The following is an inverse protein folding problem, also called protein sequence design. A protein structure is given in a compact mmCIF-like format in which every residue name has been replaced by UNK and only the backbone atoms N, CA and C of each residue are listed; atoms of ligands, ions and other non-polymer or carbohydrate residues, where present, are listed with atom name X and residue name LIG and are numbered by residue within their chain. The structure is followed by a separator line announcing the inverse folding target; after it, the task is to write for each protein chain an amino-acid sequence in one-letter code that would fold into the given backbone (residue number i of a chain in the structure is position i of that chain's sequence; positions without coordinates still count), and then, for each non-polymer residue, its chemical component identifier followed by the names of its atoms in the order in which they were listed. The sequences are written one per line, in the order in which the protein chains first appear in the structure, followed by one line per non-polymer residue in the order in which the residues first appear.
data_IF_059850046450
#
_entry.id   IF_059850046450
#
_cell.length_a   1.000
_cell.length_b   1.000
_cell.length_c   1.000
_cell.angle_alpha   90.00
_cell.angle_beta   90.00
_cell.angle_gamma   90.00
#
_symmetry.space_group_name_H-M   'P 1'
#
loop_
_entity.id
_entity.type
_entity.pdbx_description
1 polymer ?
#
# COMPACT_ATOMS: atom_id res chain seq x y z
N UNK A 1 -5.30 -8.53 1.76
CA UNK A 1 -5.79 -7.93 1.57
C UNK A 1 -5.86 -7.12 -0.26
N UNK A 2 -7.05 -6.73 -0.87
CA UNK A 2 -6.46 -7.04 -1.98
C UNK A 2 -7.28 -5.74 -2.44
N UNK A 3 -8.60 -4.98 -1.85
CA UNK A 3 -8.78 -3.77 -2.04
C UNK A 3 -9.45 -2.71 -0.98
N UNK A 4 -9.50 -1.68 -1.09
CA UNK A 4 -9.84 -0.51 0.63
C UNK A 4 -11.00 -0.98 0.79
N UNK A 5 -11.26 -1.01 2.16
CA UNK A 5 -12.57 -1.54 2.92
C UNK A 5 -13.21 -0.33 3.50
N UNK A 6 -14.19 0.43 2.28
CA UNK A 6 -14.49 1.81 2.31
C UNK A 6 -16.16 0.82 2.39
N UNK A 7 -16.83 1.49 3.46
CA UNK A 7 -18.17 1.02 3.61
C UNK A 7 -18.17 -0.30 4.58
N UNK A 8 -19.68 -0.53 4.19
CA UNK A 8 -20.51 -1.95 5.03
C UNK A 8 -19.78 -3.06 4.01
N UNK A 9 -19.31 -4.31 5.09
CA UNK A 9 -18.86 -5.35 4.32
C UNK A 9 -19.21 -6.44 5.27
N UNK A 10 -19.21 -7.60 4.16
CA UNK A 10 -20.03 -8.70 4.57
C UNK A 10 -18.88 -9.82 4.23
N UNK A 11 -19.06 -10.88 5.17
CA UNK A 11 -18.30 -11.29 5.79
C UNK A 11 -18.77 -13.25 5.16
N UNK A 12 -18.15 -14.01 4.35
CA UNK A 12 -18.94 -15.37 3.82
C UNK A 12 -18.01 -16.14 4.83
N UNK A 13 -18.05 -17.30 5.44
CA UNK A 13 -16.93 -18.05 5.84
C UNK A 13 -17.03 -19.59 5.70
N UNK A 14 -16.60 -19.91 4.88
CA UNK A 14 -16.15 -21.77 4.64
C UNK A 14 -15.08 -22.56 4.80
N UNK A 15 -15.17 -23.32 5.31
CA UNK A 15 -14.65 -24.22 6.61
C UNK A 15 -13.21 -22.70 7.27
N UNK A 16 -12.25 -22.97 6.70
CA UNK A 16 -11.15 -21.91 7.40
C UNK A 16 -11.13 -20.71 6.87
N UNK A 17 -11.57 -20.40 5.80
CA UNK A 17 -11.77 -19.33 5.06
C UNK A 17 -12.48 -18.23 5.10
N UNK A 18 -12.35 -16.83 5.27
CA UNK A 18 -13.02 -15.96 5.23
C UNK A 18 -13.09 -14.89 4.30
N UNK A 19 -14.32 -15.41 3.36
CA UNK A 19 -13.60 -13.79 2.39
C UNK A 19 -14.14 -12.54 2.86
N UNK A 20 -14.14 -11.53 2.46
CA UNK A 20 -14.45 -9.99 3.03
C UNK A 20 -14.92 -9.84 1.38
N UNK A 21 -16.34 -8.90 1.51
CA UNK A 21 -16.44 -8.42 0.61
C UNK A 21 -17.20 -7.05 0.53
N UNK A 22 -17.06 -5.71 -0.10
CA UNK A 22 -18.19 -4.73 0.26
C UNK A 22 -19.69 -5.06 -0.17
N UNK A 23 -20.07 -4.74 0.73
CA UNK A 23 -21.73 -5.54 1.00
C UNK A 23 -22.63 -4.75 -0.46
N UNK A 24 -22.24 -3.75 -0.81
CA UNK A 24 -23.04 -2.79 -2.26
C UNK A 24 -22.51 -3.29 -3.22
N UNK A 25 -21.17 -3.08 -3.54
CA UNK A 25 -20.53 -3.78 -5.30
C UNK A 25 -19.96 -4.97 -5.52
N UNK A 26 -19.70 -5.29 -4.07
CA UNK A 26 -19.71 -7.01 -4.02
C UNK A 26 -18.14 -7.52 -4.42
N UNK A 27 -17.40 -6.44 -4.47
CA UNK A 27 -16.59 -6.04 -4.40
C UNK A 27 -15.32 -6.98 -3.60
N UNK A 28 -14.50 -7.68 -3.83
CA UNK A 28 -13.50 -8.75 -2.65
C UNK A 28 -12.51 -7.46 -2.00
N UNK A 29 -12.68 -7.20 -0.91
CA UNK A 29 -11.44 -6.86 -0.44
C UNK A 29 -10.47 -7.47 0.24
N UNK A 30 -10.94 -8.86 0.41
CA UNK A 30 -9.83 -10.05 1.13
C UNK A 30 -10.49 -10.76 1.60
N UNK A 31 -8.95 -11.75 2.27
CA UNK A 31 -9.25 -12.99 2.56
C UNK A 31 -9.00 -13.03 4.15
N UNK A 32 -9.62 -13.55 5.06
CA UNK A 32 -8.95 -14.42 6.64
C UNK A 32 -8.45 -15.96 6.13
N UNK A 33 -7.04 -16.39 6.53
CA UNK A 33 -7.08 -17.57 6.28
C UNK A 33 -6.78 -17.95 7.44
N UNK A 34 -7.58 -18.93 8.20
CA UNK A 34 -7.37 -19.45 10.26
C UNK A 34 -6.80 -20.18 9.70
N UNK A 35 -5.51 -20.41 10.84
CA UNK A 35 -4.54 -21.46 10.76
C UNK A 35 -3.62 -21.62 9.62
N UNK A 36 -3.30 -20.30 9.07
CA UNK A 36 -3.05 -20.54 7.98
C UNK A 36 -1.60 -21.37 7.87
N UNK A 37 -1.00 -21.29 8.65
CA UNK A 37 0.52 -22.03 8.97
C UNK A 37 -0.10 -23.69 8.71
N UNK A 38 -1.12 -23.89 8.12
CA UNK A 38 -1.43 -25.27 8.13
C UNK A 38 -1.21 -25.15 6.48
N UNK A 39 -1.51 -24.14 6.03
CA UNK A 39 -1.49 -24.10 4.66
C UNK A 39 -0.31 -23.76 3.79
N UNK A 40 0.54 -22.97 5.10
CA UNK A 40 1.74 -22.72 4.24
C UNK A 40 3.23 -22.71 5.59
N UNK A 41 3.34 -23.80 5.80
CA UNK A 41 4.16 -23.96 7.24
C UNK A 41 5.24 -22.65 7.48
N UNK A 42 5.75 -22.19 6.23
CA UNK A 42 6.65 -21.62 6.28
C UNK A 42 6.54 -19.93 7.35
N UNK A 43 5.09 -19.85 7.09
CA UNK A 43 4.79 -18.97 8.00
C UNK A 43 4.20 -18.73 9.30
N UNK A 44 4.65 -19.99 9.94
CA UNK A 44 4.33 -19.70 11.52
C UNK A 44 5.03 -19.19 12.43
N UNK A 45 6.36 -19.03 11.97
CA UNK A 45 7.20 -17.79 12.89
C UNK A 45 7.20 -16.42 12.50
N UNK A 46 6.32 -16.33 10.82
CA UNK A 46 6.33 -14.65 10.97
C UNK A 46 5.01 -14.21 11.19
N UNK A 47 5.16 -12.74 11.18
CA UNK A 47 4.10 -11.93 12.07
C UNK A 47 4.09 -10.46 11.34
N UNK A 48 3.33 -9.76 11.36
CA UNK A 48 2.98 -8.63 10.63
C UNK A 48 2.81 -8.70 9.23
N UNK A 49 3.42 -7.58 8.50
CA UNK A 49 3.57 -7.92 7.12
C UNK A 49 4.19 -9.02 6.40
N UNK A 50 3.53 -9.78 5.78
CA UNK A 50 4.50 -10.69 5.30
C UNK A 50 4.18 -10.95 3.38
N UNK A 51 5.40 -10.26 3.12
CA UNK A 51 5.23 -10.62 1.26
C UNK A 51 5.45 -12.08 0.89
N UNK A 52 4.18 -12.15 0.16
CA UNK A 52 4.27 -13.40 -0.09
C UNK A 52 5.05 -13.91 -1.70
N UNK A 53 5.22 -14.89 -1.93
CA UNK A 53 5.80 -15.50 -3.39
C UNK A 53 4.68 -15.83 -4.15
N UNK A 54 5.03 -15.90 -5.69
CA UNK A 54 4.26 -16.13 -6.68
C UNK A 54 3.45 -17.71 -6.37
N UNK A 55 4.05 -18.41 -5.46
CA UNK A 55 4.18 -19.81 -5.41
C UNK A 55 3.26 -20.46 -3.90
N UNK A 56 3.35 -19.04 -3.14
CA UNK A 56 2.66 -18.98 -2.07
C UNK A 56 1.30 -18.36 -2.22
N UNK A 57 0.86 -17.65 -3.15
CA UNK A 57 -0.25 -17.13 -3.44
C UNK A 57 -1.06 -18.30 -4.23
N UNK A 58 -0.04 -18.98 -5.00
CA UNK A 58 -0.88 -20.39 -6.02
C UNK A 58 -1.40 -21.41 -4.91
N UNK A 59 -1.00 -21.05 -3.88
CA UNK A 59 -1.22 -22.48 -2.75
C UNK A 59 -2.21 -21.84 -2.38
N UNK A 60 -2.13 -20.79 -2.10
CA UNK A 60 -3.51 -19.89 -1.30
C UNK A 60 -4.63 -20.06 -2.09
N UNK A 61 -4.57 -19.32 -3.52
CA UNK A 61 -5.48 -19.95 -4.51
C UNK A 61 -6.15 -21.01 -4.39
N UNK A 62 -5.09 -21.92 -4.53
CA UNK A 62 -5.64 -23.82 -4.41
C UNK A 62 -6.63 -24.06 -3.16
N UNK A 63 -6.12 -23.81 -2.06
CA UNK A 63 -6.73 -23.56 -0.89
C UNK A 63 -8.02 -23.05 -1.22
N UNK A 64 -8.28 -21.54 -1.51
CA UNK A 64 -9.68 -20.72 -1.46
C UNK A 64 -10.42 -21.41 -2.22
N UNK A 65 -9.92 -22.18 -3.60
CA UNK A 65 -10.75 -22.52 -4.60
C UNK A 65 -11.40 -24.11 -4.17
N UNK A 66 -10.71 -24.67 -3.24
CA UNK A 66 -10.85 -26.20 -2.50
C UNK A 66 -11.78 -25.63 -1.04
N UNK A 67 -12.22 -24.45 -0.75
CA UNK A 67 -13.23 -24.02 0.07
C UNK A 67 -14.45 -23.55 -0.55
N UNK A 68 -14.64 -23.67 -2.01
CA UNK A 68 -15.65 -23.16 -3.07
C UNK A 68 -15.70 -21.30 -2.84
N UNK A 69 -14.51 -20.74 -3.10
CA UNK A 69 -15.04 -19.49 -3.58
C UNK A 69 -13.98 -18.66 -5.02
N UNK A 70 -14.66 -18.54 -6.06
CA UNK A 70 -14.13 -18.31 -7.12
C UNK A 70 -13.34 -17.28 -7.27
N UNK A 71 -13.32 -16.03 -6.72
CA UNK A 71 -12.96 -14.96 -6.77
C UNK A 71 -11.16 -15.07 -5.89
N UNK A 72 -10.16 -14.84 -6.70
CA UNK A 72 -8.48 -15.24 -6.36
C UNK A 72 -7.88 -13.90 -6.19
N UNK A 73 -6.60 -14.42 -5.26
CA UNK A 73 -5.70 -13.30 -4.72
C UNK A 73 -4.90 -13.07 -6.43
N UNK A 74 -4.55 -11.84 -6.90
CA UNK A 74 -3.27 -12.07 -7.79
C UNK A 74 -2.25 -11.65 -7.13
N UNK A 75 -1.15 -12.13 -7.98
CA UNK A 75 0.48 -11.66 -7.31
C UNK A 75 0.89 -10.75 -7.65
N UNK A 76 1.53 -9.99 -7.32
CA UNK A 76 2.27 -8.83 -8.15
C UNK A 76 3.51 -8.74 -7.77
N UNK A 77 4.50 -8.66 -7.95
CA UNK A 77 6.02 -8.57 -7.95
C UNK A 77 6.14 -6.80 -8.06
N UNK A 78 5.55 -6.42 -7.69
CA UNK A 78 5.55 -4.56 -8.00
C UNK A 78 6.02 -4.21 -6.44
N UNK A 79 7.27 -3.04 -6.36
CA UNK A 79 7.62 -3.07 -5.32
C UNK A 79 6.85 -1.87 -4.25
N UNK A 80 6.52 -2.08 -3.02
CA UNK A 80 5.54 -1.34 -1.98
C UNK A 80 5.91 0.13 -2.26
N UNK A 81 7.18 0.18 -2.08
CA UNK A 81 7.98 1.16 -1.82
C UNK A 81 8.68 1.40 -2.81
N UNK A 82 8.91 2.93 -3.31
CA UNK A 82 9.10 3.38 -4.45
C UNK A 82 10.36 4.69 -4.56
N UNK A 83 11.31 4.69 -5.14
CA UNK A 83 12.06 6.15 -5.48
C UNK A 83 10.99 6.55 -6.80
N UNK A 84 10.07 7.63 -5.95
CA UNK A 84 10.12 9.03 -7.43
C UNK A 84 10.33 9.81 -7.07
N UNK A 85 10.54 10.94 -8.66
CA UNK A 85 11.13 11.96 -8.39
C UNK A 85 9.89 12.84 -8.70
N UNK A 86 10.08 14.21 -7.69
CA UNK A 86 8.95 14.89 -7.70
C UNK A 86 9.08 15.81 -8.82
N UNK A 87 8.48 15.82 -10.04
CA UNK A 87 8.59 17.06 -11.03
C UNK A 87 7.52 17.93 -11.24
N UNK A 88 6.96 18.26 -10.27
CA UNK A 88 6.08 19.38 -9.87
C UNK A 88 5.21 19.14 -8.62
N UNK A 89 5.30 20.59 -8.10
CA UNK A 89 4.75 20.72 -6.80
C UNK A 89 3.66 21.82 -6.83
N UNK A 90 2.26 21.74 -6.25
CA UNK A 90 1.69 22.69 -6.52
C UNK A 90 0.94 22.83 -5.04
N UNK A 91 0.43 24.12 -4.51
CA UNK A 91 -0.49 24.39 -3.04
C UNK A 91 -1.52 24.21 -3.47
N UNK A 92 -1.96 22.89 -2.46
CA UNK A 92 -3.74 22.55 -2.37
C UNK A 92 -4.46 23.59 -2.31
N UNK A 93 -5.26 23.62 -3.07
CA UNK A 93 -6.31 24.92 -3.37
C UNK A 93 -7.44 25.29 -1.82
N UNK A 94 -7.56 24.17 -0.95
CA UNK A 94 -8.28 24.28 0.18
C UNK A 94 -7.62 24.04 1.86
N UNK A 95 -6.27 24.01 1.55
CA UNK A 95 -5.08 23.17 2.47
C UNK A 95 -4.27 25.27 2.61
N UNK A 96 -3.31 25.32 3.48
CA UNK A 96 -2.06 26.10 3.88
C UNK A 96 -0.71 25.38 4.05
N UNK A 97 -1.29 23.93 4.19
CA UNK A 97 -0.31 23.27 4.51
C UNK A 97 0.04 22.06 3.75
N UNK A 98 -1.34 21.52 2.67
CA UNK A 98 -1.05 20.30 1.92
C UNK A 98 -0.34 21.13 0.36
N UNK A 99 0.29 20.23 0.19
CA UNK A 99 0.55 20.28 -1.19
C UNK A 99 0.38 19.05 -2.31
N UNK A 100 0.17 19.41 -3.48
CA UNK A 100 -0.05 18.76 -4.98
C UNK A 100 1.02 18.44 -5.39
N UNK A 101 1.84 17.09 -4.97
CA UNK A 101 3.17 16.47 -6.15
C UNK A 101 2.34 15.80 -7.41
N UNK A 102 3.22 15.79 -8.04
CA UNK A 102 2.95 14.78 -9.32
C UNK A 102 4.48 14.28 -9.51
N UNK A 103 4.53 12.56 -9.06
CA UNK A 103 5.60 12.00 -8.71
C UNK A 103 6.01 10.87 -9.98
N UNK A 104 6.52 11.18 -10.56
CA UNK A 104 7.59 10.38 -11.41
C UNK A 104 8.02 8.61 -11.10
N UNK A 105 7.73 7.22 -11.19
CA UNK A 105 8.31 6.35 -10.81
C UNK A 105 9.47 5.78 -12.27
N UNK A 106 9.56 6.77 -13.12
CA UNK A 106 9.99 5.98 -14.13
C UNK A 106 9.43 5.65 -15.43
N UNK A 107 8.22 4.45 -14.51
CA UNK A 107 7.35 3.99 -15.51
C UNK A 107 5.92 4.68 -15.93
N UNK A 108 5.65 5.19 -14.89
CA UNK A 108 4.29 5.89 -14.23
C UNK A 108 4.63 7.27 -13.64
N UNK A 109 3.71 7.96 -13.60
CA UNK A 109 3.36 9.62 -13.01
C UNK A 109 2.26 8.98 -11.93
N UNK A 110 2.32 9.87 -10.88
CA UNK A 110 1.21 9.68 -9.70
C UNK A 110 0.71 11.37 -9.28
N UNK A 111 -0.25 11.36 -8.82
CA UNK A 111 -0.52 12.53 -7.88
C UNK A 111 -0.67 11.80 -6.56
N UNK A 112 0.15 12.85 -5.87
CA UNK A 112 0.36 12.48 -4.13
C UNK A 112 -0.13 13.76 -3.66
N UNK A 113 -0.97 13.63 -2.96
CA UNK A 113 -0.81 14.95 -1.66
C UNK A 113 -0.31 14.81 -0.46
N UNK A 114 0.56 15.65 -0.55
CA UNK A 114 1.50 15.14 0.92
C UNK A 114 1.55 16.84 1.65
N UNK A 115 1.76 16.50 2.74
CA UNK A 115 1.95 17.73 4.19
C UNK A 115 3.16 18.23 4.40
N UNK A 116 4.43 16.80 3.67
CA UNK A 116 5.86 17.62 4.56
C UNK A 116 6.23 18.58 3.80
N UNK A 117 7.00 19.17 5.13
CA UNK A 117 7.00 20.65 5.32
C UNK A 117 8.92 21.09 4.10
N UNK A 118 9.28 19.84 3.90
CA UNK A 118 10.47 19.74 3.19
C UNK A 118 10.39 19.60 1.60
N UNK A 119 9.04 19.40 1.06
CA UNK A 119 8.89 18.72 -0.36
C UNK A 119 8.56 20.06 -0.96
N UNK A 120 9.35 19.76 -2.26
CA UNK A 120 9.15 20.76 -3.57
C UNK A 120 9.44 19.76 -4.65
N UNK A 121 9.83 20.70 -5.82
CA UNK A 121 9.89 20.17 -7.15
C UNK A 121 11.65 19.66 -7.26
N UNK A 122 11.96 18.77 -8.28
CA UNK A 122 13.28 18.44 -8.38
C UNK A 122 14.07 17.96 -7.63
N UNK A 123 13.18 16.88 -6.46
CA UNK A 123 14.01 16.05 -5.29
C UNK A 123 13.39 14.42 -5.81
N UNK A 124 14.46 13.65 -4.75
CA UNK A 124 13.60 12.19 -5.06
C UNK A 124 13.41 12.24 -3.79
N UNK A 125 12.43 10.88 -3.71
CA UNK A 125 12.20 10.69 -2.53
C UNK A 125 11.26 9.46 -2.52
N UNK A 126 11.01 8.60 -1.13
CA UNK A 126 10.28 7.36 -1.30
C UNK A 126 8.80 7.30 -0.76
N UNK A 127 8.05 6.89 -1.86
CA UNK A 127 6.67 6.91 -1.66
C UNK A 127 6.01 6.04 -1.71
N UNK A 128 4.65 5.12 -0.66
CA UNK A 128 4.81 4.31 -0.43
C UNK A 128 3.39 4.07 -1.37
N UNK A 129 3.45 3.09 -2.46
CA UNK A 129 2.32 3.00 -3.50
C UNK A 129 1.29 2.34 -2.83
N UNK A 130 -0.45 2.31 -3.54
CA UNK A 130 -1.74 1.56 -3.56
C UNK A 130 -1.04 0.32 -3.64
N UNK A 131 -1.77 -0.33 -2.12
CA UNK A 131 -1.46 -1.36 -1.91
C UNK A 131 -0.54 -1.80 -0.50
N UNK A 132 0.24 -0.48 -0.38
CA UNK A 132 1.30 -0.68 0.21
C UNK A 132 1.17 -1.28 1.95
N UNK A 133 1.38 -1.71 2.17
CA UNK A 133 1.35 -2.00 3.85
C UNK A 133 2.46 -1.18 4.75
N UNK A 134 2.02 -0.13 5.39
CA UNK A 134 3.20 0.74 6.34
C UNK A 134 3.45 -0.69 7.27
N UNK A 135 4.83 0.35 8.06
CA UNK A 135 5.59 -0.36 8.94
C UNK A 135 4.51 -0.49 10.44
N UNK A 136 3.67 0.55 10.52
CA UNK A 136 2.81 0.64 11.82
C UNK A 136 1.60 -0.26 11.09
N UNK A 137 1.35 -0.61 10.16
CA UNK A 137 -0.50 -1.64 9.91
C UNK A 137 -1.11 -0.38 8.67
N UNK A 138 -0.78 0.77 8.72
CA UNK A 138 -1.29 1.42 7.93
C UNK A 138 -0.94 0.97 6.43
N UNK A 139 -2.64 0.82 5.63
CA UNK A 139 -2.93 0.39 4.70
C UNK A 139 -2.82 1.69 3.61
N UNK A 140 -2.12 1.27 2.42
CA UNK A 140 -2.06 2.84 1.43
C UNK A 140 -2.93 2.37 -0.04
N UNK A 141 -4.07 3.57 0.37
CA UNK A 141 -5.13 3.11 -0.77
C UNK A 141 -4.86 4.31 -1.51
N UNK A 142 -5.84 4.46 -2.83
CA UNK A 142 -6.34 5.52 -3.10
C UNK A 142 -7.35 6.82 -2.22
N UNK A 143 -7.58 7.32 -2.31
CA UNK A 143 -7.70 8.71 -1.05
C UNK A 143 -8.06 9.86 -2.18
N UNK A 144 -9.15 10.78 -1.57
CA UNK A 144 -9.29 11.91 -1.38
C UNK A 144 -8.60 12.50 0.11
N UNK A 145 -7.71 13.76 -0.11
CA UNK A 145 -7.59 15.07 0.65
C UNK A 145 -8.10 16.40 0.55
N UNK A 146 -9.41 16.87 1.20
CA UNK A 146 -9.64 17.48 0.99
C UNK A 146 -10.74 18.09 -0.39
N UNK A 147 -10.75 16.41 -0.92
CA UNK A 147 -11.43 16.67 -2.45
C UNK A 147 -10.44 16.49 -3.56
N UNK A 148 -8.99 16.33 -3.27
CA UNK A 148 -8.20 16.23 -4.38
C UNK A 148 -7.74 14.50 -4.19
N UNK A 149 -7.76 14.25 -5.21
CA UNK A 149 -7.20 12.55 -5.32
C UNK A 149 -5.60 12.26 -4.83
N UNK A 150 -5.03 11.39 -4.13
CA UNK A 150 -4.10 11.38 -3.78
C UNK A 150 -4.19 9.67 -4.03
N UNK A 151 -2.67 8.98 -4.98
CA UNK A 151 -2.29 7.57 -5.22
C UNK A 151 -1.35 7.21 -4.63
N UNK A 152 -0.87 7.67 -3.03
CA UNK A 152 0.21 6.76 -3.00
C UNK A 152 0.11 7.73 -1.55
N UNK A 153 1.79 7.42 -0.85
CA UNK A 153 2.00 8.23 0.13
C UNK A 153 3.10 9.00 0.32
N UNK A 154 4.14 9.99 0.05
CA UNK A 154 5.47 10.37 0.44
C UNK A 154 5.81 10.18 1.56
N UNK A 155 6.66 9.01 1.93
CA UNK A 155 7.59 8.50 3.31
C UNK A 155 8.10 9.35 3.96
N UNK A 156 7.95 10.12 5.22
CA UNK A 156 8.84 10.24 6.51
C UNK A 156 10.04 9.07 6.92
N UNK A 157 11.26 9.07 7.15
CA UNK A 157 11.92 8.22 7.72
C UNK A 157 11.34 7.50 8.69
N UNK A 158 10.22 8.03 9.39
CA UNK A 158 9.84 7.39 10.51
C UNK A 158 8.82 6.14 10.69
N UNK A 159 7.82 7.11 9.15
CA UNK A 159 7.00 5.66 8.70
C UNK A 159 7.89 4.85 7.98
N UNK A 160 8.58 4.64 7.30
CA UNK A 160 9.44 3.56 6.56
C UNK A 160 10.38 2.69 7.85
N UNK A 161 9.92 2.94 8.84
CA UNK A 161 10.87 2.91 9.83
C UNK A 161 12.16 2.27 10.04
N UNK A 162 12.41 3.65 9.50
CA UNK A 162 14.14 3.69 9.50
C UNK A 162 14.71 3.61 11.02
N UNK A 163 15.93 2.98 11.34
CA UNK A 163 16.36 3.15 12.78
C UNK A 163 16.96 4.54 12.89
N UNK A 164 17.01 5.07 14.02
CA UNK A 164 17.46 6.14 14.12
C UNK A 164 16.77 7.43 13.49
N UNK A 165 15.43 7.24 12.72
CA UNK A 165 15.08 8.30 12.14
C UNK A 165 14.59 9.34 13.09
N UNK A 166 14.90 10.57 12.60
CA UNK A 166 14.86 11.79 13.22
C UNK A 166 13.56 12.17 13.76
N UNK A 167 13.23 12.70 15.33
CA UNK A 167 11.75 13.51 15.36
C UNK A 167 11.40 14.55 14.66
N UNK A 168 11.45 15.06 13.44
CA UNK A 168 11.07 16.14 12.95
C UNK A 168 10.24 15.98 11.96
N UNK A 169 8.77 16.32 11.51
CA UNK A 169 8.06 16.66 10.13
C UNK A 169 9.58 16.75 8.75
N UNK A 170 8.85 16.06 7.80
CA UNK A 170 9.47 16.02 6.53
C UNK A 170 9.79 14.89 6.07
N UNK A 171 9.73 14.82 4.51
CA UNK A 171 9.89 13.68 3.80
C UNK A 171 11.29 13.26 3.64
N UNK A 172 11.37 11.45 3.26
CA UNK A 172 12.75 11.52 2.81
C UNK A 172 13.25 11.77 1.67
N UNK A 173 14.23 12.50 1.74
CA UNK A 173 15.05 13.25 0.40
C UNK A 173 16.18 12.37 0.39
N UNK A 174 16.22 11.75 -0.83
CA UNK A 174 17.47 10.73 -1.47
C UNK A 174 18.26 11.81 -2.32
N UNK A 175 19.57 11.60 -2.68
CA UNK A 175 20.53 12.14 -3.45
C UNK A 175 20.15 11.75 -4.75
N UNK A 176 21.04 12.63 -5.29
CA UNK A 176 20.65 12.23 -7.11
C UNK A 176 20.98 10.96 -7.58
N UNK A 177 22.25 10.35 -7.08
CA UNK A 177 22.49 9.18 -7.73
C UNK A 177 21.54 7.52 -7.18
N UNK A 178 20.28 8.11 -6.46
CA UNK A 178 19.67 7.23 -6.18
C UNK A 178 18.83 6.83 -7.83
N UNK A 179 18.69 5.72 -8.24
CA UNK A 179 17.62 5.63 -9.17
C UNK A 179 16.42 5.14 -9.33
N UNK A 180 15.84 5.81 -9.90
CA UNK A 180 14.22 6.17 -10.32
C UNK A 180 13.68 4.32 -10.35
N UNK A 181 12.85 3.49 -9.53
CA UNK A 181 12.42 2.57 -10.14
C UNK A 181 11.88 2.20 -11.19
#
# INVERSE_FOLDING_TARGET
MVAAGNGNQTETKKDNVVQITNEKSGQLIGYNVLAASEVLPELKEQNGNVTLTAEQVATLNDHIKSAGFDKLLEYSDKPHFQVGYVEKMVDHPKSDHLHIATVDFGNEKRQIVCGSVNLRANIKVVAATVGTMMPNGKLIWPGKLLGVESDGMICTPRELGLKNAPNKPGCLILDDDFAKN
#
